data_IF_639191636602
#
_entry.id   IF_639191636602
#
_cell.length_a   1.000
_cell.length_b   1.000
_cell.length_c   1.000
_cell.angle_alpha   90.00
_cell.angle_beta   90.00
_cell.angle_gamma   90.00
#
_symmetry.space_group_name_H-M   'P 1'
#
loop_
_entity.id
_entity.type
_entity.pdbx_description
1 polymer ?
#
# COMPACT_ATOMS: atom_id res chain seq x y z
N UNK A 1 -1.54 27.03 -51.69
CA UNK A 1 -2.91 27.94 -50.96
C UNK A 1 -3.62 26.28 -49.49
N UNK A 2 -3.13 26.41 -48.40
CA UNK A 2 -3.67 25.33 -47.38
C UNK A 2 -3.63 23.82 -48.14
N UNK A 3 -3.98 23.08 -47.14
CA UNK A 3 -3.05 22.98 -45.72
C UNK A 3 -3.22 21.44 -45.39
N UNK A 4 -2.40 21.03 -43.69
CA UNK A 4 -1.99 19.58 -43.43
C UNK A 4 -3.27 18.78 -43.34
N UNK A 5 -2.71 17.07 -43.29
CA UNK A 5 -3.45 16.51 -42.66
C UNK A 5 -1.94 15.44 -41.82
N UNK A 6 -1.51 16.13 -40.77
CA UNK A 6 -1.07 15.40 -39.99
C UNK A 6 -1.51 14.14 -39.18
N UNK A 7 -1.79 12.95 -39.55
CA UNK A 7 -2.35 12.27 -38.86
C UNK A 7 -1.84 12.02 -36.93
N UNK A 8 -1.90 12.84 -36.30
CA UNK A 8 -1.66 12.56 -34.86
C UNK A 8 -2.84 11.64 -34.53
N UNK A 9 -2.49 10.54 -34.84
CA UNK A 9 -2.31 9.19 -34.22
C UNK A 9 -1.66 8.78 -33.16
N UNK A 10 -1.23 10.38 -32.48
CA UNK A 10 -1.22 10.25 -30.68
C UNK A 10 -2.01 9.50 -30.19
N UNK A 11 -2.43 8.03 -30.27
CA UNK A 11 -3.05 7.41 -29.16
C UNK A 11 -2.25 7.14 -28.41
N UNK A 12 -2.98 8.40 -27.47
CA UNK A 12 -2.87 8.51 -25.67
C UNK A 12 -2.84 6.78 -24.92
N UNK A 13 -2.03 6.71 -24.48
CA UNK A 13 -1.74 5.60 -23.42
C UNK A 13 -3.08 5.54 -23.07
N UNK A 14 -4.12 4.58 -22.53
CA UNK A 14 -5.20 4.19 -21.88
C UNK A 14 -4.81 4.69 -20.30
N UNK A 15 -5.10 5.82 -19.91
CA UNK A 15 -5.01 6.18 -18.34
C UNK A 15 -6.28 5.42 -17.88
N UNK A 16 -5.78 3.38 -18.07
CA UNK A 16 -5.87 2.65 -17.38
C UNK A 16 -5.66 3.04 -15.94
N UNK A 17 -6.03 3.13 -14.86
CA UNK A 17 -5.65 2.83 -13.25
C UNK A 17 -5.44 1.50 -13.12
N UNK A 18 -4.23 0.92 -13.57
CA UNK A 18 -4.20 -0.16 -12.97
C UNK A 18 -4.26 -0.68 -11.81
N UNK A 19 -5.37 -1.60 -11.44
CA UNK A 19 -6.17 -1.52 -10.47
C UNK A 19 -5.09 -2.40 -9.54
N UNK A 20 -4.33 -1.45 -8.47
CA UNK A 20 -3.18 -2.54 -8.15
C UNK A 20 -3.69 -3.74 -6.36
N UNK A 21 -3.56 -4.53 -6.94
CA UNK A 21 -3.56 -5.92 -5.24
C UNK A 21 -3.72 -5.06 -4.30
N UNK A 22 -4.41 -5.33 -3.38
CA UNK A 22 -3.79 -5.36 -1.73
C UNK A 22 -2.77 -5.59 -0.89
N UNK A 23 -2.16 -6.32 -1.28
CA UNK A 23 -0.92 -6.63 -1.45
C UNK A 23 0.03 -5.44 -1.79
N UNK A 24 0.04 -5.24 -3.39
CA UNK A 24 0.56 -4.03 -3.82
C UNK A 24 0.96 -2.78 -3.19
N UNK A 25 -0.21 -2.53 -2.65
CA UNK A 25 -0.83 -1.48 -1.79
C UNK A 25 -0.40 -1.22 -0.44
N UNK A 26 -0.58 -2.41 0.10
CA UNK A 26 -0.28 -2.74 1.90
C UNK A 26 1.55 -2.80 1.69
N UNK A 27 2.07 -2.84 0.51
CA UNK A 27 3.49 -3.10 1.06
C UNK A 27 4.42 -2.34 1.85
N UNK A 28 4.09 -1.20 0.80
CA UNK A 28 4.79 0.24 1.40
C UNK A 28 4.66 0.18 2.69
N UNK A 29 3.29 0.49 3.50
CA UNK A 29 3.04 0.54 4.78
C UNK A 29 3.16 -0.23 5.47
N UNK A 30 3.50 -1.77 5.34
CA UNK A 30 4.05 -2.75 6.03
C UNK A 30 5.26 -2.84 6.55
N UNK A 31 6.20 -2.29 5.46
CA UNK A 31 7.97 -2.54 5.06
C UNK A 31 7.99 -0.97 6.32
N UNK A 32 7.51 0.40 6.04
CA UNK A 32 7.65 1.31 6.73
C UNK A 32 7.17 0.98 8.43
N UNK A 33 6.41 0.65 8.45
CA UNK A 33 5.89 0.52 10.11
C UNK A 33 6.94 -0.36 10.68
N UNK A 34 7.23 -1.56 10.10
CA UNK A 34 8.26 -2.33 10.77
C UNK A 34 9.50 -1.09 10.91
N UNK A 35 10.00 -0.48 10.14
CA UNK A 35 10.79 0.31 10.18
C UNK A 35 10.60 1.32 11.17
N UNK A 36 9.98 1.83 11.13
CA UNK A 36 9.91 3.33 12.30
C UNK A 36 9.82 2.13 13.90
N UNK A 37 9.16 1.10 13.86
CA UNK A 37 9.51 0.33 15.21
C UNK A 37 10.52 0.09 15.40
N UNK A 38 10.85 -0.69 14.56
CA UNK A 38 12.73 -0.92 14.96
C UNK A 38 13.35 0.02 15.43
N UNK A 39 13.40 1.45 14.76
CA UNK A 39 14.12 2.87 14.67
C UNK A 39 13.32 3.36 16.55
N UNK A 40 12.24 3.09 16.62
CA UNK A 40 11.26 3.50 17.60
C UNK A 40 11.98 2.79 19.21
N UNK A 41 12.35 1.17 19.08
CA UNK A 41 12.59 0.25 20.21
C UNK A 41 14.07 0.99 20.24
N UNK A 42 14.71 1.02 19.50
CA UNK A 42 16.44 1.72 19.53
C UNK A 42 16.74 2.73 19.71
N UNK A 43 15.20 3.77 20.42
CA UNK A 43 14.68 4.95 20.57
C UNK A 43 14.15 4.61 21.98
N UNK A 44 13.82 3.75 22.26
CA UNK A 44 13.38 3.38 23.76
C UNK A 44 14.07 3.86 24.99
N UNK A 45 15.05 3.70 24.92
CA UNK A 45 16.28 3.86 26.33
C UNK A 45 16.56 5.34 26.53
N UNK A 46 15.70 5.97 24.89
CA UNK A 46 15.84 8.08 25.07
C UNK A 46 14.52 8.23 25.86
N UNK A 47 13.26 7.83 25.63
CA UNK A 47 11.75 8.61 25.66
C UNK A 47 11.16 7.43 25.69
N UNK A 48 10.01 7.90 26.90
CA UNK A 48 8.56 6.96 26.90
C UNK A 48 7.88 7.14 25.61
N UNK A 49 7.77 8.57 25.13
CA UNK A 49 7.35 8.35 24.27
C UNK A 49 7.53 7.53 22.75
N UNK A 50 8.50 7.29 22.57
CA UNK A 50 9.20 5.69 21.73
C UNK A 50 8.65 4.95 21.71
N UNK A 51 8.14 4.17 23.10
CA UNK A 51 7.66 3.34 23.75
C UNK A 51 5.96 3.41 23.23
N UNK A 52 5.47 4.16 23.64
CA UNK A 52 3.89 4.30 23.20
C UNK A 52 3.65 4.35 21.21
N UNK A 53 4.88 4.97 20.74
CA UNK A 53 4.72 4.85 19.87
C UNK A 53 5.24 3.65 19.21
N UNK A 54 6.19 2.54 19.56
CA UNK A 54 6.63 1.27 19.03
C UNK A 54 4.97 0.34 19.54
N UNK A 55 4.55 0.55 20.38
CA UNK A 55 2.96 -0.30 20.66
C UNK A 55 1.94 -0.30 19.36
N UNK A 56 2.16 1.21 19.50
CA UNK A 56 1.12 1.37 17.92
C UNK A 56 1.56 0.83 16.92
N UNK A 57 2.68 1.31 16.54
CA UNK A 57 3.55 0.80 15.05
C UNK A 57 3.62 -0.51 15.26
N UNK A 58 3.60 -1.89 15.98
CA UNK A 58 3.77 -3.29 16.37
C UNK A 58 2.00 -3.66 15.88
N UNK A 59 1.07 -3.26 17.07
CA UNK A 59 -0.53 -3.38 16.16
C UNK A 59 -1.15 -2.54 14.89
N UNK A 60 -0.53 -1.53 14.27
CA UNK A 60 -0.64 -1.27 13.00
C UNK A 60 -0.34 -1.95 11.98
N UNK A 61 1.30 -2.42 12.04
CA UNK A 61 1.75 -4.03 11.25
C UNK A 61 1.01 -5.41 11.18
N UNK A 62 0.46 -5.57 12.43
CA UNK A 62 -0.63 -6.45 12.39
C UNK A 62 -1.65 -6.47 11.83
N UNK A 63 -2.27 -5.42 11.94
CA UNK A 63 -3.46 -5.06 11.09
C UNK A 63 -3.56 -5.10 10.11
N UNK A 64 -2.15 -4.53 9.40
CA UNK A 64 -2.00 -4.15 7.58
C UNK A 64 -2.02 -6.25 7.10
N UNK A 65 -0.82 -6.96 8.38
CA UNK A 65 -0.46 -8.45 7.37
C UNK A 65 -2.04 -9.01 7.58
N UNK A 66 -3.04 -8.63 8.40
CA UNK A 66 -3.83 -9.25 8.58
C UNK A 66 -5.20 -8.51 7.28
N UNK A 67 -5.30 -7.82 6.94
CA UNK A 67 -5.89 -7.28 6.07
C UNK A 67 -5.13 -7.84 4.50
N UNK A 68 -4.35 -8.06 4.26
CA UNK A 68 -3.31 -8.78 3.12
C UNK A 68 -3.77 -10.05 3.10
N UNK A 69 -3.54 -10.74 4.27
CA UNK A 69 -4.12 -12.27 4.65
C UNK A 69 -5.65 -12.22 3.66
N UNK A 70 -6.81 -11.54 4.97
CA UNK A 70 -8.05 -11.71 4.33
C UNK A 70 -8.17 -10.85 3.03
N UNK A 71 -7.59 -10.35 2.45
CA UNK A 71 -7.48 -9.99 0.68
C UNK A 71 -7.49 -10.97 -0.47
N UNK A 72 -6.32 -12.21 0.57
CA UNK A 72 -5.67 -13.04 -0.41
C UNK A 72 -6.28 -14.20 0.03
N UNK A 73 -7.02 -14.22 1.07
CA UNK A 73 -8.13 -15.92 1.35
C UNK A 73 -9.26 -15.71 0.76
N UNK A 74 -9.54 -14.48 0.19
CA UNK A 74 -11.18 -15.01 -0.27
C UNK A 74 -11.75 -14.74 -1.55
N UNK A 75 -12.17 -15.73 -2.31
CA UNK A 75 -13.39 -15.02 -3.29
C UNK A 75 -14.62 -14.67 -2.62
N UNK A 76 -14.52 -13.27 -2.04
CA UNK A 76 -15.62 -13.28 -1.03
C UNK A 76 -16.81 -12.66 -1.85
N UNK A 77 -16.97 -12.12 -3.38
CA UNK A 77 -18.47 -12.33 -3.67
C UNK A 77 -18.90 -13.88 -4.68
N UNK A 78 -17.80 -14.51 -4.74
CA UNK A 78 -18.02 -16.09 -5.56
C UNK A 78 -18.81 -16.93 -5.11
N UNK A 79 -19.53 -17.06 -3.75
CA UNK A 79 -20.20 -18.37 -2.76
C UNK A 79 -21.35 -17.90 -2.22
N UNK A 80 -21.86 -16.67 -3.25
CA UNK A 80 -23.39 -15.86 -2.39
C UNK A 80 -24.32 -16.24 -3.74
N UNK A 81 -23.72 -16.81 -5.16
CA UNK A 81 -24.94 -16.85 -5.77
C UNK A 81 -25.20 -18.41 -6.17
#
# INVERSE_FOLDING_TARGET
MYSAAADTSTSLPPNGVEEKTVLEELSLPILLADRVFKSAQEAESSKQDCSDLAKQLDRLSQMLRSAVRLAISTPLYDRLC
#
